data_IF_858661951305
#
_entry.id   IF_858661951305
#
_cell.length_a   1.000
_cell.length_b   1.000
_cell.length_c   1.000
_cell.angle_alpha   90.00
_cell.angle_beta   90.00
_cell.angle_gamma   90.00
#
_symmetry.space_group_name_H-M   'P 1'
#
loop_
_entity.id
_entity.type
_entity.pdbx_description
1 polymer ?
#
# COMPACT_ATOMS: atom_id res chain seq x y z
N UNK A 1 28.02 8.96 -4.61
CA UNK A 1 28.53 8.27 -6.20
C UNK A 1 28.91 9.10 -6.96
N UNK A 2 29.88 9.07 -7.68
CA UNK A 2 29.86 9.89 -9.15
C UNK A 2 28.55 9.63 -10.01
N UNK A 3 27.97 9.91 -10.99
CA UNK A 3 26.84 9.71 -12.20
C UNK A 3 27.46 8.72 -12.85
N UNK A 4 26.21 7.37 -12.77
CA UNK A 4 26.90 6.48 -13.63
C UNK A 4 26.75 6.56 -14.83
N UNK A 5 26.19 7.29 -15.13
CA UNK A 5 25.89 7.86 -16.56
C UNK A 5 26.06 9.37 -17.08
N UNK A 6 26.08 9.73 -18.42
CA UNK A 6 26.63 11.01 -18.06
C UNK A 6 24.72 11.59 -18.37
N UNK A 7 24.47 11.84 -17.11
CA UNK A 7 22.99 12.45 -16.71
C UNK A 7 23.68 13.90 -15.81
N UNK A 8 22.61 14.50 -15.80
CA UNK A 8 22.45 16.23 -14.97
C UNK A 8 21.28 16.31 -14.34
N UNK A 9 21.49 16.68 -12.89
CA UNK A 9 20.21 17.06 -12.45
C UNK A 9 19.17 18.17 -12.94
N UNK A 10 18.19 17.83 -13.25
CA UNK A 10 17.24 18.80 -13.08
C UNK A 10 17.48 20.24 -12.71
N UNK A 11 17.78 20.47 -11.25
CA UNK A 11 18.43 21.81 -10.61
C UNK A 11 19.71 22.46 -11.71
N UNK A 12 20.56 21.54 -11.94
CA UNK A 12 21.84 21.93 -13.09
C UNK A 12 21.03 22.41 -14.08
N UNK A 13 20.26 21.97 -14.78
CA UNK A 13 19.57 22.53 -15.98
C UNK A 13 18.92 23.51 -16.08
N UNK A 14 17.73 23.95 -14.62
CA UNK A 14 17.20 25.15 -14.99
C UNK A 14 18.65 26.58 -14.58
N UNK A 15 19.22 26.22 -14.32
CA UNK A 15 20.87 26.69 -13.57
C UNK A 15 21.09 27.24 -15.04
N UNK A 16 21.47 26.54 -15.65
CA UNK A 16 21.92 26.65 -17.07
C UNK A 16 20.69 27.40 -17.74
N UNK A 17 19.76 27.24 -18.35
CA UNK A 17 18.72 27.75 -18.64
C UNK A 17 18.21 29.17 -18.66
N UNK A 18 18.98 29.33 -17.10
CA UNK A 18 18.06 30.73 -16.43
C UNK A 18 20.04 31.65 -16.68
N UNK A 19 20.68 31.27 -17.28
CA UNK A 19 21.79 31.34 -17.48
C UNK A 19 22.59 32.30 -16.38
N UNK A 20 22.00 31.42 -15.33
CA UNK A 20 23.05 31.64 -13.48
C UNK A 20 24.79 31.59 -13.44
N UNK A 21 25.29 32.77 -12.99
CA UNK A 21 26.09 33.09 -13.02
C UNK A 21 27.15 31.97 -12.26
N UNK A 22 26.74 30.88 -11.20
CA UNK A 22 27.00 29.53 -11.20
C UNK A 22 26.25 28.45 -11.34
N UNK A 23 26.85 27.50 -12.81
CA UNK A 23 26.37 26.40 -13.56
C UNK A 23 25.96 25.45 -12.22
N UNK A 24 27.26 24.85 -11.41
CA UNK A 24 27.19 23.71 -10.96
C UNK A 24 26.53 23.73 -9.70
N UNK A 25 25.57 22.71 -10.03
CA UNK A 25 24.31 23.05 -8.74
C UNK A 25 24.50 22.69 -6.89
N UNK A 26 25.99 21.85 -7.03
CA UNK A 26 26.49 21.80 -5.49
C UNK A 26 27.00 23.41 -5.04
N UNK A 27 27.74 23.83 -6.28
CA UNK A 27 28.44 25.04 -5.48
C UNK A 27 27.18 26.13 -4.86
N UNK A 28 26.35 26.06 -6.21
CA UNK A 28 24.78 26.96 -6.16
C UNK A 28 24.59 26.85 -4.65
N UNK A 29 24.32 25.60 -4.16
CA UNK A 29 23.34 25.36 -3.01
C UNK A 29 24.48 25.54 -1.59
N UNK A 30 25.90 25.44 -1.82
CA UNK A 30 26.51 25.21 -0.65
C UNK A 30 26.68 26.82 -0.52
N UNK A 31 26.93 27.69 -1.75
CA UNK A 31 27.04 29.63 -1.68
C UNK A 31 25.50 29.41 -0.96
N UNK A 32 24.49 29.56 -1.26
CA UNK A 32 23.25 29.68 -1.01
C UNK A 32 23.10 29.65 0.56
N UNK A 33 23.33 28.29 0.88
CA UNK A 33 23.21 27.93 2.76
C UNK A 33 25.16 29.18 3.74
N UNK A 34 25.90 28.52 3.13
CA UNK A 34 27.24 29.49 3.68
C UNK A 34 26.55 31.26 3.55
N UNK A 35 25.79 31.68 2.67
CA UNK A 35 25.67 33.03 2.68
C UNK A 35 24.43 33.45 3.68
N UNK A 36 23.89 32.52 3.68
CA UNK A 36 22.41 33.09 4.28
C UNK A 36 21.75 31.73 5.31
N UNK A 37 22.21 31.22 5.67
CA UNK A 37 21.13 30.22 6.64
C UNK A 37 22.37 29.52 7.40
N UNK A 38 23.49 29.37 7.45
CA UNK A 38 25.30 28.49 8.19
C UNK A 38 25.42 30.09 9.43
N UNK A 39 25.83 31.35 8.34
CA UNK A 39 25.93 32.00 9.48
C UNK A 39 24.90 32.51 10.54
N UNK A 40 23.96 32.36 10.27
CA UNK A 40 22.78 32.73 11.29
C UNK A 40 22.85 31.54 12.70
N UNK A 41 23.03 30.16 12.11
CA UNK A 41 23.07 29.08 13.03
C UNK A 41 24.39 28.84 13.68
N UNK A 42 25.58 29.46 13.52
CA UNK A 42 26.58 29.47 13.82
C UNK A 42 27.55 27.83 13.53
N UNK A 43 27.07 27.41 12.55
CA UNK A 43 27.53 26.03 11.60
C UNK A 43 28.09 26.42 10.36
N UNK A 44 29.22 25.37 10.17
CA UNK A 44 29.63 25.39 8.96
C UNK A 44 29.47 24.22 8.24
N UNK A 45 29.54 24.18 6.51
CA UNK A 45 28.78 23.55 5.78
C UNK A 45 28.77 21.54 5.92
N UNK A 46 30.46 21.23 6.34
CA UNK A 46 30.43 20.08 6.75
C UNK A 46 29.45 19.75 7.99
N UNK A 47 29.23 20.60 9.23
CA UNK A 47 28.65 20.26 10.43
C UNK A 47 26.96 19.96 10.08
N UNK A 48 26.58 20.51 8.56
CA UNK A 48 25.67 19.95 8.35
C UNK A 48 25.17 18.81 7.25
N UNK A 49 26.48 18.44 6.36
CA UNK A 49 26.56 17.12 6.06
C UNK A 49 26.78 16.18 6.64
N UNK A 50 27.47 16.04 7.81
CA UNK A 50 27.35 15.24 8.83
C UNK A 50 26.32 14.69 9.25
N UNK A 51 25.77 16.15 10.00
CA UNK A 51 24.70 15.83 10.67
C UNK A 51 23.27 14.88 9.52
N UNK A 52 23.05 15.48 8.70
CA UNK A 52 22.05 15.10 7.60
C UNK A 52 21.14 16.55 7.98
N UNK A 53 20.45 16.48 8.81
CA UNK A 53 19.49 17.67 8.86
C UNK A 53 19.79 19.03 10.26
N UNK A 54 19.23 19.70 9.81
CA UNK A 54 19.33 21.30 10.78
C UNK A 54 17.91 21.71 11.61
N UNK A 55 18.38 21.74 12.90
CA UNK A 55 16.79 22.26 13.31
C UNK A 55 17.43 23.60 14.08
N UNK A 56 16.27 24.01 12.97
CA UNK A 56 15.87 25.35 13.35
C UNK A 56 14.65 26.28 14.21
N UNK A 57 14.54 27.12 14.86
CA UNK A 57 13.54 27.96 15.54
C UNK A 57 12.50 27.57 15.36
N UNK A 58 11.17 26.98 15.97
CA UNK A 58 9.92 27.00 14.87
C UNK A 58 9.36 28.24 14.67
N UNK A 59 9.01 28.63 13.13
CA UNK A 59 8.25 29.72 13.27
C UNK A 59 6.94 29.63 14.00
N UNK A 60 6.32 31.04 14.12
CA UNK A 60 5.09 31.01 15.16
C UNK A 60 4.37 30.65 13.85
N UNK A 61 3.13 29.82 14.09
CA UNK A 61 2.01 29.50 12.80
C UNK A 61 1.19 31.00 12.86
N UNK A 62 1.04 31.07 11.90
CA UNK A 62 0.07 32.25 11.27
C UNK A 62 -1.59 31.65 11.82
N UNK A 63 -2.33 32.28 12.38
CA UNK A 63 -3.51 32.33 12.32
C UNK A 63 -4.23 32.56 10.90
N UNK A 64 -4.71 30.94 10.68
CA UNK A 64 -5.44 30.90 10.01
C UNK A 64 -6.72 31.46 9.88
N UNK A 65 -7.38 31.91 8.72
CA UNK A 65 -8.87 32.30 8.53
C UNK A 65 -9.01 31.70 7.69
N UNK A 66 -9.98 30.54 7.55
CA UNK A 66 -11.14 30.26 6.72
C UNK A 66 -12.09 31.33 5.91
N UNK A 67 -11.58 32.02 5.21
CA UNK A 67 -12.95 33.06 4.44
C UNK A 67 -13.87 32.43 3.23
N UNK A 68 -14.27 31.04 3.16
CA UNK A 68 -15.23 30.93 2.54
C UNK A 68 -16.39 30.37 2.66
N UNK A 69 -17.37 30.50 2.36
CA UNK A 69 -18.78 30.23 3.56
C UNK A 69 -19.29 28.65 3.47
N UNK A 70 -18.92 28.58 4.66
CA UNK A 70 -19.84 27.00 5.28
C UNK A 70 -20.45 26.27 4.29
N UNK A 71 -21.85 27.39 4.33
CA UNK A 71 -23.02 26.94 3.16
C UNK A 71 -22.65 26.56 1.71
N UNK A 72 -21.78 27.07 1.00
CA UNK A 72 -21.50 27.01 -0.09
C UNK A 72 -20.85 25.54 -0.55
N UNK A 73 -19.98 25.50 0.51
CA UNK A 73 -19.25 23.84 0.77
C UNK A 73 -19.82 23.08 0.88
N UNK A 74 -20.61 23.03 2.05
CA UNK A 74 -21.91 22.03 1.82
C UNK A 74 -23.09 21.61 0.81
N UNK A 75 -23.10 22.81 0.26
CA UNK A 75 -23.91 22.28 -0.44
C UNK A 75 -23.35 21.86 -1.93
N UNK A 76 -21.96 22.10 -2.51
CA UNK A 76 -21.13 22.09 -3.32
C UNK A 76 -20.89 20.32 -2.87
N UNK A 77 -20.49 19.98 -1.77
CA UNK A 77 -20.46 18.37 -1.12
C UNK A 77 -21.62 17.52 -1.45
N UNK A 78 -22.76 18.34 -1.01
CA UNK A 78 -24.24 17.18 -1.45
C UNK A 78 -24.30 17.11 -3.05
N UNK A 79 -23.97 18.26 -3.67
CA UNK A 79 -23.91 18.26 -4.98
C UNK A 79 -23.39 17.13 -6.05
N UNK A 80 -21.73 16.84 -5.48
CA UNK A 80 -21.03 16.32 -5.75
C UNK A 80 -21.34 14.82 -5.30
N UNK A 81 -21.56 14.06 -3.75
CA UNK A 81 -22.09 13.23 -3.51
C UNK A 81 -23.49 12.93 -4.60
N UNK A 82 -24.67 13.76 -4.70
CA UNK A 82 -25.38 12.74 -5.54
C UNK A 82 -25.18 12.64 -6.90
N UNK A 83 -24.11 13.39 -7.52
CA UNK A 83 -23.45 12.92 -8.85
C UNK A 83 -22.77 11.99 -9.12
N UNK A 84 -21.86 11.44 -7.90
CA UNK A 84 -21.40 9.52 -7.82
C UNK A 84 -22.25 8.75 -7.55
N UNK A 85 -23.80 9.10 -7.01
CA UNK A 85 -24.94 7.94 -6.68
C UNK A 85 -25.69 7.79 -7.80
N UNK A 86 -24.84 8.05 -8.90
CA UNK A 86 -25.74 7.82 -10.00
C UNK A 86 -25.67 6.05 -10.56
N UNK A 87 -24.18 5.69 -10.76
CA UNK A 87 -23.76 4.77 -11.34
C UNK A 87 -22.50 3.97 -10.88
N UNK A 88 -21.80 3.27 -10.35
CA UNK A 88 -20.78 2.45 -10.08
C UNK A 88 -19.71 3.36 -9.45
N UNK A 89 -19.56 3.81 -8.18
CA UNK A 89 -18.24 4.23 -7.86
C UNK A 89 -16.80 4.19 -8.01
N UNK A 90 -16.39 4.56 -9.09
CA UNK A 90 -14.71 3.89 -8.91
C UNK A 90 -13.93 5.58 -8.42
N UNK A 91 -13.63 4.79 -7.08
CA UNK A 91 -12.66 5.21 -6.86
C UNK A 91 -10.66 4.76 -6.81
N UNK A 92 -10.01 5.63 -7.78
CA UNK A 92 -8.43 5.68 -8.05
C UNK A 92 -7.95 5.88 -6.73
N UNK A 93 -6.72 4.96 -6.72
CA UNK A 93 -6.05 5.23 -5.69
C UNK A 93 -4.24 4.88 -5.79
N UNK A 94 -3.42 5.13 -4.64
CA UNK A 94 -2.28 5.40 -4.89
C UNK A 94 -1.98 3.79 -3.88
N UNK A 95 -1.48 2.69 -4.04
CA UNK A 95 -0.93 1.66 -3.44
C UNK A 95 0.15 1.87 -2.41
N UNK A 96 0.09 1.01 -1.94
CA UNK A 96 1.74 1.07 -0.97
C UNK A 96 3.35 0.92 -1.83
N UNK A 97 2.98 0.38 -2.91
CA UNK A 97 4.44 -0.29 -3.79
C UNK A 97 3.96 0.71 -5.21
N UNK A 98 3.35 0.82 -5.52
CA UNK A 98 3.43 1.61 -7.11
C UNK A 98 3.17 3.30 -6.54
N UNK A 99 2.42 3.26 -5.84
CA UNK A 99 1.77 5.02 -5.70
C UNK A 99 1.63 5.95 -7.42
N UNK A 100 2.67 6.70 -7.66
CA UNK A 100 2.13 7.38 -8.65
C UNK A 100 2.52 6.62 -10.05
N UNK A 101 3.56 5.54 -9.71
CA UNK A 101 4.44 4.98 -10.93
C UNK A 101 5.41 5.31 -11.42
N UNK A 102 5.96 6.44 -10.76
CA UNK A 102 6.95 6.86 -10.97
C UNK A 102 8.79 5.77 -10.90
N UNK A 103 8.21 4.86 -9.51
CA UNK A 103 9.16 4.24 -9.69
C UNK A 103 8.81 2.53 -9.84
N UNK A 104 7.97 2.43 -11.15
CA UNK A 104 7.12 1.45 -11.66
C UNK A 104 8.06 0.16 -12.39
N UNK A 105 9.84 0.77 -12.56
CA UNK A 105 10.81 0.09 -13.37
C UNK A 105 11.66 -0.59 -11.97
N UNK A 106 11.24 -0.89 -10.74
CA UNK A 106 11.83 -1.10 -9.61
C UNK A 106 11.00 -2.59 -9.56
N UNK A 107 11.87 -3.82 -10.08
CA UNK A 107 11.16 -4.61 -9.93
C UNK A 107 11.04 -5.40 -7.76
N UNK A 108 11.80 -4.60 -6.93
CA UNK A 108 11.11 -5.13 -5.58
C UNK A 108 9.83 -4.96 -5.21
N UNK A 109 9.61 -3.71 -5.93
CA UNK A 109 7.96 -2.91 -5.62
C UNK A 109 7.04 -3.61 -6.55
N UNK A 110 7.46 -4.27 -7.85
CA UNK A 110 6.51 -4.95 -8.55
C UNK A 110 6.12 -5.87 -7.69
N UNK A 111 7.26 -6.94 -7.24
CA UNK A 111 6.92 -8.10 -6.53
C UNK A 111 6.27 -8.19 -4.81
N UNK A 112 6.55 -6.78 -4.90
CA UNK A 112 6.00 -6.55 -2.94
C UNK A 112 4.40 -6.75 -2.81
N UNK A 113 4.14 -7.80 -2.46
CA UNK A 113 2.78 -7.84 -2.31
C UNK A 113 1.79 -6.50 -1.47
N UNK A 114 0.56 -6.48 -2.18
CA UNK A 114 -0.08 -5.78 -1.64
C UNK A 114 -0.63 -5.63 -0.30
N UNK A 115 -0.43 -4.63 0.86
CA UNK A 115 -0.94 -5.06 2.08
C UNK A 115 -2.15 -5.65 2.17
N UNK A 116 -3.30 -5.32 1.53
CA UNK A 116 -4.23 -5.74 1.96
C UNK A 116 -4.65 -7.34 0.29
N UNK A 117 -4.80 -6.75 -1.01
CA UNK A 117 -4.85 -8.00 -1.75
C UNK A 117 -3.93 -8.83 -1.75
N UNK A 118 -2.72 -8.52 -1.66
CA UNK A 118 -1.13 -10.13 -1.67
C UNK A 118 -1.29 -9.86 -3.13
N UNK A 119 -1.82 -9.54 -4.21
CA UNK A 119 -1.34 -8.64 -5.86
C UNK A 119 -0.28 -8.47 -5.73
N UNK A 120 0.43 -9.05 -6.77
CA UNK A 120 1.89 -8.30 -7.44
C UNK A 120 2.09 -8.27 -8.33
N UNK A 121 2.65 -7.24 -9.33
CA UNK A 121 2.90 -7.27 -10.99
C UNK A 121 1.54 -6.88 -11.47
N UNK A 122 0.48 -6.64 -10.94
CA UNK A 122 -0.76 -6.39 -11.65
C UNK A 122 -1.80 -5.14 -10.59
N UNK A 123 -2.24 -4.67 -11.33
CA UNK A 123 -3.08 -3.66 -11.15
C UNK A 123 -4.68 -4.47 -11.70
N UNK A 124 -5.89 -4.35 -10.60
CA UNK A 124 -7.30 -5.48 -10.76
C UNK A 124 -8.23 -3.95 -10.46
N UNK A 125 -9.16 -4.82 -10.70
CA UNK A 125 -10.88 -3.65 -10.37
C UNK A 125 -11.12 -4.67 -8.98
N UNK A 126 -11.24 -4.22 -7.78
CA UNK A 126 -11.75 -4.79 -6.19
C UNK A 126 -13.29 -4.31 -6.31
N UNK A 127 -13.86 -5.21 -6.21
CA UNK A 127 -15.30 -5.00 -5.86
C UNK A 127 -15.61 -5.71 -4.75
N UNK A 128 -16.79 -5.65 -3.95
CA UNK A 128 -17.35 -6.08 -2.98
C UNK A 128 -18.16 -7.58 -3.00
N UNK A 129 -18.13 -8.65 -2.53
CA UNK A 129 -18.64 -9.85 -2.57
C UNK A 129 -19.78 -10.09 -3.23
N UNK A 130 -20.62 -9.09 -2.61
CA UNK A 130 -22.05 -9.31 -2.60
C UNK A 130 -22.49 -8.63 -3.95
N UNK A 131 -21.81 -7.68 -4.60
CA UNK A 131 -21.85 -6.40 -5.83
C UNK A 131 -21.16 -7.25 -6.83
N UNK A 132 -19.95 -8.24 -6.84
CA UNK A 132 -19.49 -8.93 -7.66
C UNK A 132 -20.58 -10.02 -7.74
N UNK A 133 -21.18 -10.65 -6.93
CA UNK A 133 -22.94 -11.43 -7.64
C UNK A 133 -23.90 -10.85 -8.20
N UNK A 134 -23.81 -9.80 -8.08
CA UNK A 134 -25.31 -8.98 -8.71
C UNK A 134 -24.47 -8.57 -10.07
N UNK A 135 -23.69 -8.76 -9.84
CA UNK A 135 -22.30 -8.22 -11.59
C UNK A 135 -22.47 -9.49 -12.11
N UNK A 136 -22.29 -10.36 -11.31
CA UNK A 136 -22.48 -11.96 -12.21
C UNK A 136 -20.78 -11.65 -12.60
N UNK A 137 -19.88 -11.74 -12.10
CA UNK A 137 -18.51 -11.64 -12.55
C UNK A 137 -17.94 -12.07 -11.13
N UNK A 138 -16.68 -12.98 -11.66
CA UNK A 138 -16.45 -13.75 -10.06
C UNK A 138 -14.75 -13.08 -10.04
N UNK A 139 -14.12 -13.43 -9.18
CA UNK A 139 -12.56 -13.44 -9.12
C UNK A 139 -11.80 -14.24 -10.54
N UNK A 140 -10.72 -13.32 -10.84
CA UNK A 140 -9.98 -13.00 -12.08
C UNK A 140 -10.82 -12.77 -13.21
N UNK A 141 -12.07 -12.86 -12.99
CA UNK A 141 -12.96 -12.63 -14.89
C UNK A 141 -12.43 -11.49 -15.12
N UNK A 142 -12.02 -10.78 -16.39
CA UNK A 142 -11.73 -9.50 -17.05
C UNK A 142 -13.02 -9.08 -17.48
N UNK A 143 -12.99 -7.63 -17.12
CA UNK A 143 -14.10 -6.41 -16.71
C UNK A 143 -13.44 -4.89 -18.13
N UNK A 144 -14.50 -4.40 -18.61
CA UNK A 144 -14.08 -3.74 -18.87
C UNK A 144 -14.71 -2.62 -18.60
N UNK A 145 -13.91 -1.57 -17.30
CA UNK A 145 -14.44 -0.29 -16.90
C UNK A 145 -14.84 0.76 -17.61
N UNK A 146 -15.49 0.93 -18.14
CA UNK A 146 -15.72 2.65 -18.64
C UNK A 146 -16.17 3.84 -18.32
N UNK A 147 -15.06 4.99 -18.31
CA UNK A 147 -15.39 5.93 -17.58
C UNK A 147 -16.43 6.82 -18.50
N UNK A 148 -17.04 7.70 -17.48
CA UNK A 148 -17.92 9.13 -18.42
C UNK A 148 -16.97 10.02 -19.12
N UNK A 149 -15.53 9.80 -18.96
CA UNK A 149 -15.15 10.81 -20.32
C UNK A 149 -14.78 9.26 -21.69
N UNK A 150 -15.15 8.54 -21.63
CA UNK A 150 -15.18 7.69 -22.81
C UNK A 150 -14.00 6.23 -22.84
N UNK A 151 -13.15 6.93 -21.78
CA UNK A 151 -11.95 6.12 -21.64
C UNK A 151 -12.25 4.77 -21.20
N UNK A 152 -11.68 3.81 -21.52
CA UNK A 152 -11.59 1.95 -21.30
C UNK A 152 -10.72 1.73 -21.11
N UNK A 153 -10.99 0.16 -19.51
CA UNK A 153 -9.29 -0.21 -19.71
C UNK A 153 -9.84 -1.80 -19.33
N UNK A 154 -9.46 -2.65 -19.42
CA UNK A 154 -10.01 -3.83 -19.47
C UNK A 154 -9.06 -4.47 -18.07
N UNK A 155 -9.68 -4.79 -17.30
CA UNK A 155 -8.50 -5.33 -16.29
C UNK A 155 -9.69 -6.37 -15.26
N UNK A 156 -8.55 -7.30 -14.56
CA UNK A 156 -9.12 -8.29 -13.61
C UNK A 156 -9.67 -7.90 -12.28
N UNK A 157 -10.94 -9.00 -12.26
CA UNK A 157 -11.65 -8.57 -11.26
C UNK A 157 -11.08 -9.17 -9.94
N UNK A 158 -10.54 -8.46 -8.71
CA UNK A 158 -10.79 -8.86 -7.27
C UNK A 158 -11.69 -8.72 -6.52
N UNK A 159 -12.04 -10.15 -5.97
CA UNK A 159 -13.03 -10.17 -4.56
C UNK A 159 -12.20 -9.86 -3.49
N UNK A 160 -12.26 -8.64 -2.89
CA UNK A 160 -12.30 -7.85 -2.07
C UNK A 160 -13.05 -7.61 -0.45
N UNK A 161 -13.18 -8.23 0.06
CA UNK A 161 -13.69 -7.79 1.64
C UNK A 161 -13.63 -6.92 1.86
N UNK A 162 -14.64 -5.70 2.57
CA UNK A 162 -14.52 -4.73 3.21
C UNK A 162 -14.76 -3.17 2.00
N UNK A 163 -14.48 -3.97 0.83
CA UNK A 163 -14.85 -3.03 0.05
C UNK A 163 -16.63 -2.47 0.44
N UNK A 164 -16.70 -1.29 0.12
CA UNK A 164 -17.90 -0.70 -0.04
C UNK A 164 -18.75 -1.09 -1.00
N UNK A 165 -20.10 -1.79 -0.68
CA UNK A 165 -21.41 -2.43 -1.92
C UNK A 165 -21.70 -0.68 -2.70
N UNK A 166 -21.45 -1.02 -4.19
CA UNK A 166 -21.57 0.09 -5.50
C UNK A 166 -20.38 0.83 -5.36
N UNK A 167 -19.79 0.62 -5.15
CA UNK A 167 -17.90 0.86 -5.42
C UNK A 167 -17.08 -0.06 -6.29
N UNK A 168 -16.18 0.60 -6.58
CA UNK A 168 -14.76 0.25 -7.61
C UNK A 168 -13.73 0.90 -6.98
N UNK A 169 -12.63 0.02 -6.72
CA UNK A 169 -11.39 0.39 -6.91
C UNK A 169 -10.25 -0.13 -7.76
N UNK A 170 -9.68 1.11 -8.02
CA UNK A 170 -8.54 0.68 -8.86
C UNK A 170 -6.95 1.27 -8.54
N UNK A 171 -6.17 0.95 -8.42
CA UNK A 171 -4.93 1.28 -8.03
C UNK A 171 -4.11 1.98 -9.61
N UNK A 172 -3.15 3.05 -9.15
CA UNK A 172 -2.65 3.79 -10.06
C UNK A 172 -1.24 3.16 -9.79
N UNK A 173 -0.10 4.00 -11.32
CA UNK A 173 1.03 3.75 -11.55
C UNK A 173 1.66 2.24 -12.15
N UNK A 174 -0.25 1.69 -12.61
CA UNK A 174 0.65 0.80 -13.59
C UNK A 174 0.01 0.86 -15.16
N UNK A 175 0.40 0.27 -16.31
CA UNK A 175 0.47 0.38 -17.55
C UNK A 175 1.24 1.53 -18.31
N UNK A 176 2.36 1.42 -17.86
CA UNK A 176 3.30 2.26 -18.37
C UNK A 176 4.28 1.53 -19.53
N UNK A 177 3.99 2.23 -20.51
CA UNK A 177 4.68 1.55 -22.08
C UNK A 177 6.50 1.81 -21.97
N UNK A 178 6.89 2.68 -21.69
CA UNK A 178 8.24 2.98 -21.57
C UNK A 178 9.13 3.92 -19.90
N UNK A 179 8.72 2.52 -19.09
CA UNK A 179 9.52 2.58 -18.12
C UNK A 179 10.74 1.91 -17.82
N UNK A 180 10.68 0.53 -18.70
CA UNK A 180 12.05 0.10 -18.50
C UNK A 180 11.86 -1.80 -18.46
N UNK A 181 12.56 -2.92 -18.42
CA UNK A 181 12.04 -3.98 -18.45
C UNK A 181 11.34 -4.71 -17.36
N UNK A 182 11.45 -3.94 -16.17
CA UNK A 182 10.76 -4.54 -15.08
C UNK A 182 9.08 -4.36 -15.04
N UNK A 183 9.19 -2.60 -15.70
CA UNK A 183 7.63 -2.14 -15.60
C UNK A 183 6.93 -1.47 -16.78
N UNK A 184 7.15 -2.46 -17.94
CA UNK A 184 6.70 -1.74 -19.21
C UNK A 184 5.91 -3.32 -19.74
N UNK A 185 4.05 -2.84 -19.31
CA UNK A 185 3.23 -3.86 -19.91
C UNK A 185 2.48 -3.91 -18.83
N UNK A 186 2.93 -3.80 -17.11
CA UNK A 186 2.75 -4.50 -16.28
C UNK A 186 1.35 -3.56 -15.98
N UNK A 187 0.00 -4.59 -15.72
CA UNK A 187 -1.04 -3.84 -15.49
C UNK A 187 -1.51 -2.84 -16.52
N UNK A 188 -2.55 -2.02 -16.03
CA UNK A 188 -3.13 -1.11 -16.86
C UNK A 188 -3.06 0.42 -16.73
N UNK A 189 -3.25 1.49 -17.48
CA UNK A 189 -2.58 2.27 -16.87
C UNK A 189 -4.68 2.72 -16.47
N UNK A 190 -4.81 3.73 -14.88
CA UNK A 190 -5.98 4.23 -14.51
C UNK A 190 -5.73 5.53 -14.34
N UNK A 191 -4.41 6.09 -14.80
CA UNK A 191 -4.66 7.67 -14.51
C UNK A 191 -5.62 8.43 -15.06
N UNK A 192 -6.03 7.52 -16.46
CA UNK A 192 -7.37 8.74 -17.71
C UNK A 192 -8.53 9.05 -16.22
N UNK A 193 -8.79 8.22 -15.37
CA UNK A 193 -10.18 8.43 -14.38
C UNK A 193 -9.90 9.47 -13.64
N UNK A 194 -8.62 9.91 -13.32
CA UNK A 194 -8.36 10.79 -12.66
C UNK A 194 -8.75 12.38 -13.26
N UNK A 195 -9.67 13.28 -12.72
CA UNK A 195 -9.93 14.35 -13.31
C UNK A 195 -9.12 15.89 -12.53
N UNK A 196 -8.94 16.87 -13.06
CA UNK A 196 -8.28 17.85 -12.50
C UNK A 196 -9.56 19.02 -12.16
N UNK A 197 -9.75 19.51 -10.99
CA UNK A 197 -10.79 20.24 -10.94
C UNK A 197 -10.43 21.53 -9.93
N UNK A 198 -10.63 22.53 -10.18
CA UNK A 198 -10.10 23.76 -9.54
C UNK A 198 -8.58 23.61 -8.85
N UNK A 199 -7.74 23.34 -9.21
CA UNK A 199 -6.15 23.14 -9.15
C UNK A 199 -5.81 21.61 -8.54
N UNK A 200 -7.09 20.94 -8.13
CA UNK A 200 -6.93 19.47 -7.37
C UNK A 200 -7.31 18.48 -7.96
N UNK A 201 -6.50 17.52 -7.84
CA UNK A 201 -6.89 15.73 -8.34
C UNK A 201 -8.11 15.11 -7.96
N UNK A 202 -9.11 15.07 -8.59
CA UNK A 202 -10.07 14.24 -8.15
C UNK A 202 -9.79 12.39 -8.73
N UNK A 203 -10.06 12.29 -7.33
CA UNK A 203 -9.87 10.63 -7.19
C UNK A 203 -11.17 10.03 -7.96
N UNK A 204 -12.46 10.10 -7.46
CA UNK A 204 -13.47 9.36 -7.29
C UNK A 204 -14.56 9.97 -8.74
N UNK A 205 -14.71 8.84 -9.37
CA UNK A 205 -15.15 9.12 -10.64
C UNK A 205 -16.64 7.87 -10.75
N UNK A 206 -17.35 8.02 -11.58
CA UNK A 206 -18.62 6.80 -12.12
C UNK A 206 -18.17 6.41 -13.70
N UNK A 207 -18.16 5.20 -13.20
CA UNK A 207 -17.97 4.41 -14.14
C UNK A 207 -19.06 2.73 -14.77
N UNK A 208 -18.82 2.24 -15.66
CA UNK A 208 -20.04 1.42 -15.71
C UNK A 208 -19.04 0.08 -16.04
N UNK A 209 -19.66 -0.56 -15.32
CA UNK A 209 -18.64 -2.19 -15.87
C UNK A 209 -19.40 -3.17 -16.41
N UNK A 210 -18.65 -3.62 -17.43
CA UNK A 210 -19.12 -4.51 -18.24
C UNK A 210 -18.30 -6.04 -18.38
N UNK A 211 -18.73 -7.35 -18.55
CA UNK A 211 -18.01 -8.73 -18.14
C UNK A 211 -17.57 -8.80 -19.36
N UNK A 212 -16.10 -8.74 -20.24
CA UNK A 212 -15.68 -9.27 -21.20
C UNK A 212 -15.74 -10.66 -21.77
N UNK A 213 -16.06 -11.83 -20.43
CA UNK A 213 -15.69 -13.26 -21.11
C UNK A 213 -14.44 -13.46 -21.01
N UNK A 214 -13.55 -13.16 -20.86
CA UNK A 214 -11.59 -12.85 -21.00
C UNK A 214 -11.89 -13.28 -18.76
N UNK A 215 -10.74 -14.31 -19.32
CA UNK A 215 -10.00 -14.95 -17.28
C UNK A 215 -8.75 -14.55 -17.81
N UNK A 216 -8.19 -13.52 -16.53
CA UNK A 216 -7.41 -13.40 -16.49
C UNK A 216 -6.27 -13.74 -14.97
N UNK A 217 -5.79 -14.63 -14.18
CA UNK A 217 -5.45 -15.38 -12.78
C UNK A 217 -4.76 -14.02 -12.35
N UNK A 218 -4.35 -13.56 -11.07
CA UNK A 218 -3.70 -12.08 -10.67
C UNK A 218 -2.65 -13.60 -10.00
N UNK A 219 -1.42 -12.44 -9.52
CA UNK A 219 -0.44 -13.03 -9.12
C UNK A 219 -0.32 -12.64 -7.43
N UNK A 220 -0.97 -13.58 -6.84
CA UNK A 220 -1.36 -13.31 -5.18
C UNK A 220 -0.09 -14.14 -4.48
N UNK A 221 0.13 -13.58 -3.36
CA UNK A 221 1.74 -14.30 -2.57
C UNK A 221 0.75 -15.13 -1.57
N UNK A 222 -0.76 -14.82 -0.99
CA UNK A 222 -1.64 -15.32 -0.19
C UNK A 222 -3.05 -15.35 -0.52
N UNK A 223 -3.52 -16.94 -0.79
CA UNK A 223 -5.00 -17.02 -1.21
C UNK A 223 -5.95 -17.54 -0.18
N UNK A 224 -5.31 -17.97 1.21
CA UNK A 224 -5.92 -18.22 2.11
C UNK A 224 -6.19 -16.88 3.04
N UNK A 225 -7.36 -16.14 2.84
CA UNK A 225 -7.67 -15.11 3.97
C UNK A 225 -8.30 -15.32 5.25
N UNK A 226 -8.69 -16.34 5.50
CA UNK A 226 -8.58 -16.61 7.15
C UNK A 226 -7.58 -17.57 7.66
N UNK A 227 -7.59 -17.85 8.81
CA UNK A 227 -7.21 -18.50 10.15
C UNK A 227 -7.54 -19.72 10.46
N UNK A 228 -9.28 -20.10 9.80
CA UNK A 228 -9.79 -21.52 9.80
C UNK A 228 -10.06 -21.72 11.36
N UNK A 229 -9.99 -20.66 12.46
CA UNK A 229 -10.50 -20.83 13.65
C UNK A 229 -9.08 -21.04 14.58
N UNK A 230 -7.92 -21.05 13.86
CA UNK A 230 -6.89 -21.66 14.68
C UNK A 230 -6.15 -20.29 15.39
N UNK A 231 -5.24 -21.21 16.43
CA UNK A 231 -5.12 -19.52 17.54
C UNK A 231 -3.54 -19.27 16.95
N UNK A 232 -3.50 -19.03 15.59
CA UNK A 232 -2.67 -18.42 15.11
C UNK A 232 -1.72 -16.77 15.36
N UNK A 233 -3.62 -15.87 15.25
CA UNK A 233 -3.34 -14.99 16.15
C UNK A 233 -4.29 -14.98 17.36
N UNK A 234 -4.12 -14.19 18.35
CA UNK A 234 -4.34 -14.30 19.43
C UNK A 234 -4.51 -12.79 19.88
N UNK A 235 -6.07 -12.44 20.18
CA UNK A 235 -6.55 -10.74 20.05
C UNK A 235 -7.02 -11.23 21.50
N UNK A 236 -7.45 -9.75 21.58
CA UNK A 236 -8.07 -9.63 22.81
C UNK A 236 -8.29 -7.67 23.24
N UNK A 237 -9.63 -7.35 23.51
CA UNK A 237 -10.44 -6.16 23.56
C UNK A 237 -9.16 -5.34 24.53
N UNK A 238 -9.16 -4.51 24.41
CA UNK A 238 -8.19 -3.36 25.40
C UNK A 238 -9.00 -3.34 26.89
N UNK A 239 -10.12 -3.32 26.94
CA UNK A 239 -11.73 -3.84 27.98
C UNK A 239 -10.94 -5.12 28.81
N UNK A 240 -10.78 -6.24 27.80
CA UNK A 240 -10.48 -7.68 28.70
C UNK A 240 -8.80 -7.32 28.98
N UNK A 241 -7.70 -6.95 28.37
CA UNK A 241 -6.14 -6.92 28.55
C UNK A 241 -6.61 -5.82 30.07
N UNK A 242 -7.21 -4.90 30.16
CA UNK A 242 -7.16 -3.86 31.48
C UNK A 242 -7.87 -4.55 32.70
N UNK A 243 -8.20 -6.51 32.69
CA UNK A 243 -8.99 -6.70 33.71
C UNK A 243 -7.81 -8.08 33.75
N UNK A 244 -6.93 -8.38 32.86
CA UNK A 244 -6.18 -9.69 32.62
C UNK A 244 -5.19 -9.75 31.64
N UNK A 245 -3.80 -9.12 32.04
CA UNK A 245 -2.83 -8.80 31.15
C UNK A 245 -2.63 -9.86 30.51
N UNK A 246 -2.80 -11.16 30.45
CA UNK A 246 -2.76 -12.40 29.69
C UNK A 246 -3.87 -12.55 28.97
N UNK A 247 -4.70 -11.72 28.90
CA UNK A 247 -6.07 -11.70 28.21
C UNK A 247 -5.61 -12.13 26.19
N UNK A 248 -6.58 -13.28 25.79
CA UNK A 248 -6.41 -13.68 24.37
C UNK A 248 -5.20 -15.03 24.66
N UNK A 249 -4.22 -15.25 25.77
CA UNK A 249 -3.20 -16.00 26.14
C UNK A 249 -3.84 -17.09 26.83
N UNK A 250 -3.73 -18.37 26.31
CA UNK A 250 -3.83 -19.21 26.81
C UNK A 250 -2.69 -19.37 27.70
N UNK A 251 -2.77 -19.83 28.58
CA UNK A 251 -1.71 -20.19 30.22
C UNK A 251 -2.10 -22.21 30.34
N UNK A 252 -2.11 -22.69 28.59
CA UNK A 252 -1.26 -24.14 28.84
C UNK A 252 0.12 -24.31 29.24
N UNK A 253 0.18 -24.54 30.33
CA UNK A 253 1.04 -25.56 31.01
C UNK A 253 1.83 -27.19 30.65
N UNK A 254 2.20 -26.68 28.96
CA UNK A 254 2.30 -27.50 27.91
C UNK A 254 3.47 -28.13 28.39
N UNK A 255 3.75 -29.23 29.34
CA UNK A 255 4.77 -29.73 29.43
C UNK A 255 5.79 -29.92 28.46
N UNK A 256 7.04 -29.72 27.99
CA UNK A 256 7.49 -29.75 26.82
C UNK A 256 8.12 -31.23 27.49
N UNK A 257 7.83 -32.48 26.64
CA UNK A 257 8.71 -33.80 26.71
C UNK A 257 9.70 -33.75 25.30
N UNK A 258 10.79 -33.81 26.01
CA UNK A 258 12.29 -33.94 24.68
C UNK A 258 13.04 -35.06 24.74
N UNK A 259 12.73 -36.05 23.75
CA UNK A 259 13.43 -37.67 23.58
C UNK A 259 15.19 -37.14 23.96
N UNK A 260 15.72 -35.89 23.55
CA UNK A 260 17.19 -35.34 23.90
C UNK A 260 17.62 -35.03 24.47
N UNK A 261 18.57 -35.02 25.34
CA UNK A 261 19.28 -33.99 25.99
C UNK A 261 19.14 -32.60 25.51
N UNK A 262 19.41 -31.57 26.49
CA UNK A 262 19.75 -30.20 26.53
C UNK A 262 21.21 -29.93 26.22
N UNK A 263 21.41 -29.00 25.19
CA UNK A 263 23.00 -28.75 25.01
C UNK A 263 22.76 -27.66 25.31
N UNK A 264 24.20 -27.24 26.39
CA UNK A 264 25.08 -26.04 26.67
C UNK A 264 24.80 -25.11 25.64
N UNK A 265 24.43 -24.14 25.52
CA UNK A 265 24.33 -22.51 24.27
C UNK A 265 25.05 -21.54 25.15
N UNK A 266 26.47 -21.71 24.95
CA UNK A 266 27.62 -20.83 25.83
C UNK A 266 27.47 -19.50 25.04
N UNK A 267 27.14 -18.00 25.45
CA UNK A 267 26.70 -16.92 24.86
C UNK A 267 25.95 -15.98 24.88
N UNK A 268 25.44 -15.44 24.08
CA UNK A 268 24.11 -15.04 23.92
C UNK A 268 23.25 -15.74 23.28
N UNK A 269 21.68 -15.29 23.44
CA UNK A 269 20.46 -15.93 22.89
C UNK A 269 19.97 -15.06 22.71
N UNK A 270 20.18 -14.86 20.82
CA UNK A 270 19.36 -13.80 19.92
C UNK A 270 17.98 -14.31 20.41
N UNK A 271 17.18 -12.95 20.15
CA UNK A 271 15.06 -12.87 19.99
C UNK A 271 14.82 -12.23 19.61
N UNK A 272 13.59 -12.44 18.74
CA UNK A 272 13.23 -11.10 18.22
C UNK A 272 11.81 -10.99 18.53
N UNK A 273 10.96 -9.91 19.27
CA UNK A 273 9.74 -10.04 19.59
C UNK A 273 9.24 -8.93 18.10
N UNK A 274 8.10 -9.23 17.72
CA UNK A 274 7.34 -8.14 16.88
C UNK A 274 6.18 -7.84 17.48
N UNK A 275 5.95 -6.62 17.58
CA UNK A 275 4.76 -5.86 18.20
C UNK A 275 3.72 -5.86 16.87
N UNK A 276 2.62 -6.89 17.20
CA UNK A 276 1.69 -6.96 15.92
C UNK A 276 0.57 -5.56 16.43
N UNK A 277 0.48 -4.81 17.23
CA UNK A 277 -0.29 -3.64 17.11
C UNK A 277 -0.07 -3.05 16.64
N UNK A 278 1.59 -2.58 16.72
CA UNK A 278 2.27 -2.10 15.48
C UNK A 278 2.44 -2.03 14.28
N UNK A 279 1.85 -3.08 13.83
CA UNK A 279 2.06 -4.18 12.53
C UNK A 279 0.86 -3.66 11.54
N UNK A 280 0.97 -2.73 10.33
CA UNK A 280 0.11 -2.22 9.29
C UNK A 280 0.32 -2.99 8.73
N UNK A 281 1.02 -3.94 7.81
CA UNK A 281 1.79 -4.80 6.90
C UNK A 281 2.19 -3.70 5.94
N UNK A 282 3.02 -2.68 6.24
CA UNK A 282 3.05 -1.41 5.24
C UNK A 282 4.28 -2.05 4.17
N UNK A 283 4.45 -3.48 3.94
CA UNK A 283 5.99 -4.41 3.72
C UNK A 283 7.43 -3.70 3.38
N UNK A 284 7.48 -2.67 4.00
CA UNK A 284 9.10 -1.96 4.58
C UNK A 284 9.93 -3.30 4.97
N UNK A 285 9.86 -3.96 5.71
CA UNK A 285 10.62 -5.46 6.51
C UNK A 285 10.77 -6.30 5.54
N UNK A 286 10.00 -6.94 4.18
CA UNK A 286 9.99 -7.18 3.03
C UNK A 286 11.06 -7.17 2.67
N UNK A 287 10.88 -5.67 1.62
CA UNK A 287 11.99 -4.73 1.14
C UNK A 287 13.35 -4.84 1.52
N UNK A 288 13.22 -4.50 2.90
CA UNK A 288 14.45 -4.38 3.60
C UNK A 288 15.31 -5.96 3.60
N UNK A 289 14.52 -6.98 4.38
CA UNK A 289 14.91 -8.20 3.91
C UNK A 289 15.98 -8.93 2.81
N UNK A 290 14.66 -7.94 1.26
CA UNK A 290 14.83 -8.71 0.34
C UNK A 290 16.55 -7.97 -0.10
N UNK A 291 17.05 -6.48 0.17
CA UNK A 291 17.62 -5.81 0.05
C UNK A 291 18.84 -6.53 0.47
N UNK A 292 19.09 -6.56 2.11
CA UNK A 292 20.00 -7.08 2.73
C UNK A 292 20.75 -8.36 1.94
N UNK A 293 19.92 -9.05 1.82
CA UNK A 293 19.98 -10.55 1.97
C UNK A 293 20.75 -10.77 0.51
N UNK A 294 20.12 -10.09 -0.53
CA UNK A 294 20.34 -9.85 -1.87
C UNK A 294 19.54 -11.19 -2.37
N UNK A 295 18.05 -11.28 -2.03
CA UNK A 295 17.39 -12.27 -2.48
C UNK A 295 16.62 -11.80 -3.85
N UNK A 296 16.45 -12.95 -5.17
CA UNK A 296 16.00 -12.61 -6.68
C UNK A 296 15.27 -11.89 -6.34
N UNK A 297 14.85 -10.97 -7.27
CA UNK A 297 12.70 -11.04 -7.68
C UNK A 297 12.51 -11.68 -8.58
N UNK A 298 11.48 -12.63 -8.12
CA UNK A 298 10.99 -13.47 -9.29
C UNK A 298 9.50 -12.77 -9.82
N UNK A 299 9.28 -13.15 -11.40
CA UNK A 299 8.53 -12.47 -12.00
C UNK A 299 7.10 -13.25 -12.32
N UNK A 300 6.38 -12.64 -12.44
CA UNK A 300 4.94 -12.69 -12.46
C UNK A 300 4.54 -14.06 -12.84
N UNK A 301 4.62 -14.68 -13.07
CA UNK A 301 3.90 -16.29 -13.35
C UNK A 301 5.17 -16.93 -12.47
N UNK A 302 5.93 -16.72 -12.27
CA UNK A 302 6.29 -17.77 -11.00
C UNK A 302 6.02 -17.66 -9.97
N UNK A 303 5.39 -16.05 -9.35
CA UNK A 303 4.52 -15.94 -8.44
C UNK A 303 3.59 -16.50 -8.02
N UNK A 304 2.93 -16.56 -9.69
CA UNK A 304 1.38 -17.27 -9.76
C UNK A 304 1.54 -18.92 -9.55
N UNK A 305 2.67 -19.14 -9.37
CA UNK A 305 2.95 -20.53 -9.02
C UNK A 305 3.60 -20.82 -8.09
N UNK A 306 3.61 -19.64 -7.30
CA UNK A 306 3.76 -19.84 -5.77
C UNK A 306 4.82 -20.13 -5.00
N UNK A 307 6.10 -19.32 -5.73
CA UNK A 307 7.62 -19.16 -6.43
C UNK A 307 8.03 -18.16 -5.81
N UNK A 308 7.40 -17.11 -4.94
CA UNK A 308 7.83 -16.09 -4.81
C UNK A 308 9.32 -16.44 -3.59
N UNK A 309 9.94 -15.34 -3.98
CA UNK A 309 11.33 -15.29 -2.92
C UNK A 309 11.35 -14.21 -1.99
N UNK A 310 10.42 -14.19 -1.03
CA UNK A 310 10.70 -13.49 0.66
C UNK A 310 10.72 -14.36 1.92
N UNK A 311 12.00 -14.14 2.28
CA UNK A 311 12.07 -14.46 3.89
C UNK A 311 11.23 -14.39 4.52
N UNK A 312 11.03 -13.15 4.57
CA UNK A 312 10.10 -12.28 5.52
C UNK A 312 8.78 -11.82 4.47
N UNK A 313 7.59 -12.54 5.32
CA UNK A 313 6.32 -12.15 4.63
C UNK A 313 5.46 -11.61 5.44
N UNK A 314 4.52 -10.79 5.30
CA UNK A 314 3.37 -10.64 5.72
C UNK A 314 1.75 -10.83 5.37
N UNK A 315 1.50 -11.84 6.35
CA UNK A 315 0.16 -12.68 6.69
C UNK A 315 -0.74 -11.38 6.42
N UNK A 316 -2.14 -11.43 5.69
CA UNK A 316 -2.90 -10.82 6.27
C UNK A 316 -4.48 -12.16 6.50
N UNK A 317 -4.90 -11.63 7.48
CA UNK A 317 -6.01 -12.66 7.77
C UNK A 317 -7.29 -11.69 7.69
N UNK A 318 -8.98 -12.13 7.50
CA UNK A 318 -10.07 -11.78 8.10
C UNK A 318 -10.87 -12.20 8.82
N UNK A 319 -11.23 -11.15 9.91
CA UNK A 319 -12.30 -11.56 10.60
C UNK A 319 -13.67 -10.62 10.47
N UNK A 320 -14.90 -11.63 10.42
CA UNK A 320 -16.47 -11.08 10.27
C UNK A 320 -16.71 -11.06 11.93
N UNK A 321 -16.86 -9.48 12.09
CA UNK A 321 -17.68 -9.68 13.18
C UNK A 321 -19.26 -9.43 12.92
N UNK A 322 -19.97 -10.31 14.01
CA UNK A 322 -20.95 -10.70 14.21
C UNK A 322 -21.99 -10.39 15.97
N UNK A 323 -22.99 -9.77 15.92
CA UNK A 323 -23.49 -10.00 16.94
C UNK A 323 -22.97 -11.23 18.16
N UNK A 324 -23.13 -12.09 17.43
CA UNK A 324 -22.79 -13.73 18.03
C UNK A 324 -20.62 -13.91 18.30
N UNK A 325 -20.35 -13.00 18.21
CA UNK A 325 -18.73 -12.75 17.99
C UNK A 325 -18.53 -13.44 16.58
N UNK A 326 -17.05 -12.96 16.58
CA UNK A 326 -16.05 -12.84 15.48
C UNK A 326 -16.14 -14.48 14.63
N UNK A 327 -16.17 -14.45 13.46
CA UNK A 327 -16.57 -15.83 12.51
C UNK A 327 -15.02 -15.77 11.58
N UNK A 328 -14.44 -16.61 11.44
CA UNK A 328 -13.04 -17.16 10.78
C UNK A 328 -13.14 -18.49 10.10
N UNK A 329 -14.02 -19.31 10.65
CA UNK A 329 -13.89 -20.32 9.34
C UNK A 329 -14.96 -20.20 8.16
N UNK A 330 -14.24 -20.32 6.66
CA UNK A 330 -14.21 -20.38 5.72
C UNK A 330 -16.26 -20.60 5.53
N UNK A 331 -16.40 -21.90 6.08
CA UNK A 331 -17.68 -22.87 5.69
C UNK A 331 -18.88 -21.59 6.92
N UNK A 332 -18.36 -21.21 8.04
CA UNK A 332 -19.52 -20.52 8.71
C UNK A 332 -19.42 -18.72 8.17
N UNK A 333 -17.97 -18.61 7.30
CA UNK A 333 -18.40 -17.40 6.54
C UNK A 333 -19.37 -17.33 5.40
N UNK A 334 -19.30 -18.48 4.63
CA UNK A 334 -19.90 -18.58 3.38
C UNK A 334 -21.49 -18.74 3.63
N UNK A 335 -21.77 -18.86 4.77
CA UNK A 335 -23.37 -18.70 5.58
C UNK A 335 -23.79 -17.18 5.41
N UNK A 336 -22.63 -16.43 5.88
CA UNK A 336 -22.94 -14.69 6.31
C UNK A 336 -23.71 -14.20 5.04
N UNK A 337 -24.79 -13.46 5.85
CA UNK A 337 -25.22 -12.69 4.22
C UNK A 337 -24.85 -10.85 4.22
N UNK A 338 -24.29 -11.02 5.78
CA UNK A 338 -23.43 -9.51 5.78
C UNK A 338 -21.88 -9.87 5.69
N UNK A 339 -21.14 -9.02 4.91
CA UNK A 339 -19.86 -9.38 5.03
C UNK A 339 -18.71 -7.92 4.62
N UNK A 340 -19.95 -6.63 5.46
CA UNK A 340 -19.23 -5.63 5.08
C UNK A 340 -18.62 -5.05 6.61
N UNK A 341 -18.66 -6.04 7.83
CA UNK A 341 -18.33 -5.93 8.54
C UNK A 341 -16.65 -6.98 8.81
N UNK A 342 -15.86 -6.29 8.29
CA UNK A 342 -14.38 -7.16 8.09
C UNK A 342 -12.97 -6.25 9.04
N UNK A 343 -12.96 -7.42 9.64
CA UNK A 343 -11.39 -6.82 10.75
C UNK A 343 -10.09 -7.65 10.12
N UNK A 344 -9.23 -6.72 9.96
CA UNK A 344 -7.66 -6.77 9.81
C UNK A 344 -6.91 -7.10 10.56
N UNK A 345 -6.03 -8.45 10.62
CA UNK A 345 -5.18 -8.36 11.33
C UNK A 345 -3.60 -8.76 10.07
N UNK A 346 -2.20 -7.62 10.41
CA UNK A 346 -1.07 -8.25 10.02
C UNK A 346 -0.13 -9.11 10.43
N UNK A 347 0.40 -9.94 10.02
CA UNK A 347 1.09 -10.56 10.95
C UNK A 347 2.59 -11.14 10.16
N UNK A 348 3.82 -10.69 10.48
CA UNK A 348 5.09 -10.79 9.75
C UNK A 348 5.19 -12.50 10.33
N UNK A 349 5.36 -12.84 9.10
CA UNK A 349 5.95 -14.54 9.49
C UNK A 349 7.61 -14.23 8.63
N UNK A 350 8.34 -15.00 9.63
CA UNK A 350 9.64 -15.23 9.11
C UNK A 350 9.88 -16.68 8.32
N UNK A 351 11.01 -17.02 7.85
CA UNK A 351 11.15 -18.28 7.65
C UNK A 351 11.90 -19.02 8.72
#
# INVERSE_FOLDING_TARGET
INPVFNSRQAEESLLTWADAPVKEYYQFVRSNWETKMLPALGLKWSDVLEKGVVTVAAKPAGAYSFTQSLAQVATSIASSSKTLSKDIQLQVYENIPMRDGKNANNAFLQELPDPVSKVTWDNYVALAPKFAETLKVKEFDVVTVKGSNGYSVDLPVLIQPGQAQGTASIALGYGRTKVGKAGNDVGKNAFPFVSFVNGTMQYATTVTITPTGGFYELAQTQTHHSFEGRAVIKEATFKEYLKDASAGNHKGDHKNYDLWDEYEKPGNSWVMAIDLNACTGCGSCVVACNVENNIPVVGRDEVRRRREMHWIRIDRYYSYETPTGDVTKEKEIAKLEDLDHVSVVHQPMLC
#
